data_IF_887279235208
#
_entry.id   IF_887279235208
#
_cell.length_a   1.000
_cell.length_b   1.000
_cell.length_c   1.000
_cell.angle_alpha   90.00
_cell.angle_beta   90.00
_cell.angle_gamma   90.00
#
_symmetry.space_group_name_H-M   'P 1'
#
loop_
_entity.id
_entity.type
_entity.pdbx_description
1 polymer ?
#
# COMPACT_ATOMS: atom_id res chain seq x y z
N UNK A 1 -15.01 -18.93 -10.57
CA UNK A 1 -13.81 -18.51 -11.14
C UNK A 1 -14.32 -17.81 -12.54
N UNK A 2 -15.29 -18.33 -13.20
CA UNK A 2 -15.90 -17.58 -14.35
C UNK A 2 -16.05 -16.20 -13.84
N UNK A 3 -17.39 -16.38 -12.81
CA UNK A 3 -17.36 -14.56 -12.09
C UNK A 3 -16.89 -13.61 -11.66
N UNK A 4 -15.76 -13.93 -11.03
CA UNK A 4 -14.85 -13.67 -10.53
C UNK A 4 -13.75 -13.13 -12.09
N UNK A 5 -13.68 -13.18 -12.93
CA UNK A 5 -13.21 -12.67 -14.15
C UNK A 5 -14.45 -11.70 -14.72
N UNK A 6 -15.70 -12.05 -14.77
CA UNK A 6 -16.60 -11.54 -15.20
C UNK A 6 -16.93 -9.75 -14.35
N UNK A 7 -16.60 -9.69 -12.76
CA UNK A 7 -16.63 -9.00 -11.98
C UNK A 7 -15.65 -7.64 -12.23
N UNK A 8 -14.17 -8.82 -12.07
CA UNK A 8 -13.50 -7.62 -12.30
C UNK A 8 -13.12 -7.10 -14.06
N UNK A 9 -13.56 -8.07 -14.94
CA UNK A 9 -13.67 -7.52 -16.53
C UNK A 9 -14.95 -6.57 -16.97
N UNK A 10 -15.76 -6.52 -16.05
CA UNK A 10 -16.99 -5.52 -16.33
C UNK A 10 -16.39 -3.99 -15.49
N UNK A 11 -15.68 -4.12 -14.12
CA UNK A 11 -15.17 -2.99 -13.18
C UNK A 11 -13.57 -2.97 -13.36
N UNK A 12 -12.67 -2.99 -12.69
CA UNK A 12 -11.63 -2.17 -12.46
C UNK A 12 -10.99 -2.36 -14.18
N UNK A 13 -10.99 -3.79 -14.93
CA UNK A 13 -10.31 -4.05 -16.19
C UNK A 13 -10.92 -2.90 -17.30
N UNK A 14 -11.87 -2.00 -16.85
CA UNK A 14 -12.80 -1.90 -17.98
C UNK A 14 -12.77 0.07 -17.57
N UNK A 15 -11.75 0.53 -17.95
CA UNK A 15 -11.32 1.35 -17.68
C UNK A 15 -12.08 2.28 -18.96
N UNK A 16 -12.89 3.28 -18.65
CA UNK A 16 -13.34 4.26 -20.29
C UNK A 16 -12.58 4.90 -20.38
N UNK A 17 -12.73 5.33 -22.03
CA UNK A 17 -11.55 5.63 -22.66
C UNK A 17 -11.65 7.32 -22.39
N UNK A 18 -13.14 8.12 -22.12
CA UNK A 18 -12.83 9.48 -21.48
C UNK A 18 -12.07 9.61 -20.23
N UNK A 19 -11.99 8.68 -19.44
CA UNK A 19 -11.11 8.67 -17.93
C UNK A 19 -9.67 8.09 -18.40
N UNK A 20 -9.17 9.05 -19.00
CA UNK A 20 -7.44 8.83 -18.86
C UNK A 20 -7.01 8.92 -17.94
N UNK A 21 -5.94 7.60 -17.41
CA UNK A 21 -5.31 7.46 -16.02
C UNK A 21 -4.23 7.40 -16.77
N UNK A 22 -3.34 7.91 -15.71
CA UNK A 22 -1.68 7.41 -15.80
C UNK A 22 -1.62 6.25 -15.32
N UNK A 23 -1.88 5.16 -15.42
CA UNK A 23 -1.92 3.66 -14.44
C UNK A 23 -2.48 3.51 -13.79
N UNK A 24 -2.80 2.80 -12.70
CA UNK A 24 -3.53 1.56 -11.97
C UNK A 24 -4.42 2.92 -10.96
N UNK A 25 -5.38 2.46 -10.47
CA UNK A 25 -5.56 2.77 -9.55
C UNK A 25 -5.11 2.43 -7.75
N UNK A 26 -4.40 3.68 -7.79
CA UNK A 26 -3.69 3.65 -6.67
C UNK A 26 -4.13 3.55 -5.33
N UNK A 27 -3.11 3.05 -4.57
CA UNK A 27 -3.56 2.11 -3.50
C UNK A 27 -3.47 3.22 -2.04
N UNK A 28 -4.46 3.84 -1.09
CA UNK A 28 -4.35 4.98 -0.09
C UNK A 28 -3.30 4.53 0.61
N UNK A 29 -3.18 2.91 1.06
CA UNK A 29 -2.06 3.30 1.61
C UNK A 29 -0.41 3.54 0.98
N UNK A 30 -0.04 4.04 -0.26
CA UNK A 30 1.04 4.63 -0.29
C UNK A 30 0.78 6.08 -0.87
N UNK A 31 -0.37 6.93 0.12
CA UNK A 31 -0.34 8.22 -0.38
C UNK A 31 0.81 8.47 0.49
N UNK A 32 1.19 9.41 0.66
CA UNK A 32 1.46 10.87 1.37
C UNK A 32 0.36 11.28 2.35
N UNK A 33 0.10 11.22 3.60
CA UNK A 33 -0.99 11.38 4.29
C UNK A 33 -2.02 12.61 4.37
N UNK A 34 -2.80 12.71 4.29
CA UNK A 34 -3.76 13.97 4.50
C UNK A 34 -5.35 13.85 4.82
N UNK A 35 -5.39 15.03 5.02
CA UNK A 35 -7.87 14.51 5.37
C UNK A 35 -8.27 14.14 3.96
N UNK A 36 -8.07 14.68 3.10
CA UNK A 36 -8.34 14.36 1.39
C UNK A 36 -7.28 14.26 0.91
N UNK A 37 -7.44 12.37 0.82
CA UNK A 37 -6.15 11.89 -0.26
C UNK A 37 -6.77 11.17 -0.97
N UNK A 38 -6.77 11.60 -2.49
CA UNK A 38 -7.05 10.93 -3.47
C UNK A 38 -6.00 10.06 -4.30
N UNK A 39 -4.99 11.07 -4.63
CA UNK A 39 -3.75 10.06 -5.45
C UNK A 39 -2.76 9.80 -5.11
N UNK A 40 -1.81 8.90 -5.19
CA UNK A 40 -0.57 9.08 -4.20
C UNK A 40 0.62 9.88 -5.03
N UNK A 41 0.55 9.21 -6.52
CA UNK A 41 1.48 10.55 -7.41
C UNK A 41 1.18 11.12 -7.93
N UNK A 42 2.00 12.46 -8.29
CA UNK A 42 1.57 13.70 -8.79
C UNK A 42 0.60 13.64 -10.01
N UNK A 43 0.92 12.35 -10.93
CA UNK A 43 0.39 12.86 -12.08
C UNK A 43 -0.32 11.69 -12.43
N UNK A 44 -1.12 10.67 -11.84
CA UNK A 44 -2.07 9.42 -11.99
C UNK A 44 -3.25 9.97 -12.28
N UNK A 45 -3.95 11.00 -12.47
CA UNK A 45 -5.00 11.11 -13.34
C UNK A 45 -6.15 10.19 -13.02
N UNK A 46 -6.41 10.00 -11.93
CA UNK A 46 -7.10 8.88 -11.59
C UNK A 46 -8.39 9.13 -11.38
N UNK A 47 -9.33 8.13 -11.42
CA UNK A 47 -10.97 9.03 -11.40
C UNK A 47 -11.56 7.85 -11.00
N UNK A 48 -12.53 7.89 -10.16
CA UNK A 48 -13.33 6.72 -10.02
C UNK A 48 -14.13 6.04 -11.34
N UNK A 49 -14.16 4.72 -11.40
CA UNK A 49 -14.48 4.29 -12.68
C UNK A 49 -15.28 3.00 -12.39
N UNK A 50 -15.24 2.39 -11.66
CA UNK A 50 -15.41 0.83 -11.43
C UNK A 50 -16.39 1.10 -9.89
N UNK A 51 -17.02 0.01 -9.59
CA UNK A 51 -17.79 -0.09 -7.79
C UNK A 51 -16.70 -0.89 -7.34
N UNK A 52 -16.14 -0.82 -6.16
CA UNK A 52 -15.11 -1.32 -5.14
C UNK A 52 -15.43 -2.69 -4.95
N UNK A 53 -16.80 -2.44 -4.84
CA UNK A 53 -17.07 -3.70 -3.94
C UNK A 53 -17.17 -4.92 -4.93
N UNK A 54 -17.28 -5.10 -6.49
CA UNK A 54 -16.86 -5.67 -7.51
C UNK A 54 -15.72 -6.46 -7.30
N UNK A 55 -14.29 -5.67 -6.88
CA UNK A 55 -13.33 -6.39 -6.23
C UNK A 55 -13.13 -7.16 -5.26
N UNK A 56 -14.06 -6.56 -3.77
CA UNK A 56 -13.98 -7.16 -2.67
C UNK A 56 -15.07 -8.70 -2.67
N UNK A 57 -15.83 -8.57 -3.61
CA UNK A 57 -16.53 -9.58 -4.19
C UNK A 57 -15.94 -10.96 -4.53
N UNK A 58 -14.61 -10.41 -5.82
CA UNK A 58 -14.25 -10.58 -6.85
C UNK A 58 -13.02 -11.72 -5.77
N UNK A 59 -12.55 -11.00 -4.10
CA UNK A 59 -11.81 -11.53 -3.45
C UNK A 59 -12.82 -12.67 -3.09
N UNK A 60 -13.80 -12.47 -2.54
CA UNK A 60 -14.64 -13.53 -1.50
C UNK A 60 -14.46 -14.40 -2.22
N UNK A 61 -15.27 -14.51 -3.86
CA UNK A 61 -14.98 -15.66 -5.10
C UNK A 61 -14.13 -16.15 -4.56
N UNK A 62 -12.51 -16.14 -5.02
CA UNK A 62 -11.37 -16.41 -4.84
C UNK A 62 -11.28 -17.23 -4.09
N UNK A 63 -11.33 -16.48 -2.75
CA UNK A 63 -11.17 -17.06 -1.25
C UNK A 63 -11.90 -18.03 -1.64
N UNK A 64 -13.26 -17.89 -1.21
CA UNK A 64 -13.86 -19.61 -1.29
C UNK A 64 -13.73 -20.73 -1.74
N UNK A 65 -13.14 -20.81 -2.66
CA UNK A 65 -12.70 -21.66 -3.64
C UNK A 65 -10.77 -21.91 -3.58
N UNK A 66 -10.43 -21.26 -2.25
CA UNK A 66 -9.09 -21.23 -2.62
C UNK A 66 -8.42 -23.00 -2.29
N UNK A 67 -8.95 -23.43 -1.54
CA UNK A 67 -8.50 -25.11 -0.72
C UNK A 67 -8.09 -25.64 -2.25
N UNK A 68 -9.28 -25.43 -2.93
CA UNK A 68 -9.18 -26.32 -4.35
C UNK A 68 -8.01 -26.06 -5.48
N UNK A 69 -7.10 -24.87 -5.20
CA UNK A 69 -6.62 -24.53 -6.05
C UNK A 69 -5.14 -24.33 -5.37
N UNK A 70 -4.67 -25.06 -3.52
CA UNK A 70 -3.62 -24.90 -3.24
C UNK A 70 -2.34 -25.38 -3.71
N UNK A 71 -1.16 -25.20 -3.78
CA UNK A 71 -0.01 -24.75 -4.70
C UNK A 71 0.13 -24.64 -6.27
N UNK A 72 -1.34 -24.21 -6.98
CA UNK A 72 -1.37 -23.74 -7.95
C UNK A 72 -0.60 -21.93 -7.87
N UNK A 73 0.53 -22.10 -8.81
CA UNK A 73 1.11 -20.79 -8.49
C UNK A 73 0.45 -19.69 -9.43
N UNK A 74 -0.04 -20.11 -10.22
CA UNK A 74 -0.98 -18.99 -11.05
C UNK A 74 -2.18 -18.15 -10.02
N UNK A 75 -2.93 -19.33 -9.84
CA UNK A 75 -4.38 -19.24 -8.73
C UNK A 75 -3.53 -17.67 -7.49
N UNK A 76 -2.37 -18.74 -7.12
CA UNK A 76 -2.51 -18.23 -5.56
C UNK A 76 -1.55 -16.72 -5.92
N UNK A 77 -0.90 -16.41 -7.13
CA UNK A 77 -0.77 -14.84 -7.55
C UNK A 77 -1.81 -14.13 -7.21
N UNK A 78 -2.60 -14.49 -8.51
CA UNK A 78 -3.74 -13.91 -8.73
C UNK A 78 -4.98 -13.44 -7.14
N UNK A 79 -4.89 -15.01 -6.50
CA UNK A 79 -5.44 -14.52 -5.46
C UNK A 79 -5.09 -13.38 -4.57
N UNK A 80 -3.77 -13.37 -4.17
CA UNK A 80 -2.84 -12.15 -3.67
C UNK A 80 -3.39 -10.91 -4.08
N UNK A 81 -3.23 -10.78 -5.68
CA UNK A 81 -3.45 -9.70 -6.12
C UNK A 81 -4.73 -8.77 -6.15
N UNK A 82 -6.06 -9.85 -5.98
CA UNK A 82 -6.94 -9.32 -6.05
C UNK A 82 -7.62 -9.44 -5.23
N UNK A 83 -7.21 -9.90 -3.62
CA UNK A 83 -6.96 -9.61 -2.24
C UNK A 83 -6.24 -8.17 -1.57
N UNK A 84 -5.41 -8.49 -2.04
CA UNK A 84 -4.47 -7.02 -1.81
C UNK A 84 -5.45 -5.76 -2.55
N UNK A 85 -5.77 -5.53 -3.61
CA UNK A 85 -6.79 -4.66 -4.07
C UNK A 85 -7.96 -4.46 -3.14
N UNK A 86 -8.64 -5.24 -2.83
CA UNK A 86 -10.25 -5.36 -1.82
C UNK A 86 -9.72 -4.89 -0.52
N UNK A 87 -8.15 -5.29 -0.35
CA UNK A 87 -8.04 -4.24 1.33
C UNK A 87 -7.40 -3.13 0.73
N UNK A 88 -6.95 -2.75 -0.40
CA UNK A 88 -6.48 -1.43 -0.39
C UNK A 88 -8.21 -0.65 -1.03
N UNK A 89 -9.34 -1.00 -1.14
CA UNK A 89 -10.48 -0.79 -1.28
C UNK A 89 -11.06 -0.47 0.22
N UNK A 90 -11.02 -1.27 0.95
CA UNK A 90 -11.11 -1.29 2.33
C UNK A 90 -10.48 -0.10 3.18
N UNK A 91 -9.51 -0.27 2.89
CA UNK A 91 -8.24 1.33 3.45
C UNK A 91 -9.24 2.39 2.75
N UNK A 92 -9.56 2.66 1.52
CA UNK A 92 -9.83 3.82 1.16
C UNK A 92 -11.28 4.55 1.66
N UNK A 93 -12.46 3.08 2.35
CA UNK A 93 -13.62 3.61 2.68
C UNK A 93 -12.97 4.09 4.12
N UNK A 94 -12.10 3.22 4.75
CA UNK A 94 -11.55 3.49 6.15
C UNK A 94 -11.29 5.06 6.32
N UNK A 95 -10.26 5.38 5.57
CA UNK A 95 -9.67 6.97 5.53
C UNK A 95 -10.84 7.80 5.44
N UNK A 96 -11.85 7.70 4.58
CA UNK A 96 -12.82 8.40 4.09
C UNK A 96 -13.76 8.57 5.86
N UNK A 97 -13.89 7.94 6.72
CA UNK A 97 -14.55 7.38 8.15
C UNK A 97 -13.61 8.24 8.98
N UNK A 98 -12.21 7.90 9.06
CA UNK A 98 -11.00 8.61 9.89
C UNK A 98 -11.25 10.57 9.70
N UNK A 99 -10.82 10.70 8.23
CA UNK A 99 -11.42 12.02 7.74
C UNK A 99 -12.93 12.87 8.52
N UNK A 100 -13.92 12.21 8.16
CA UNK A 100 -15.40 12.33 9.01
C UNK A 100 -15.25 12.78 10.19
N UNK A 101 -14.84 11.73 11.13
CA UNK A 101 -14.45 11.60 12.37
C UNK A 101 -13.47 12.85 13.13
N UNK A 102 -12.49 12.92 12.29
CA UNK A 102 -11.61 14.03 12.86
C UNK A 102 -12.24 15.80 12.52
N UNK A 103 -13.08 15.67 11.24
CA UNK A 103 -13.75 16.99 11.19
C UNK A 103 -14.65 17.58 11.87
N UNK A 104 -15.66 16.08 12.51
CA UNK A 104 -16.35 16.13 13.59
C UNK A 104 -16.15 16.48 14.67
N UNK A 105 -14.40 16.39 15.43
CA UNK A 105 -14.30 16.27 16.40
C UNK A 105 -14.50 15.04 17.42
N UNK A 106 -15.10 13.67 16.64
CA UNK A 106 -15.18 12.47 17.23
C UNK A 106 -13.84 12.03 17.69
N UNK A 107 -13.55 12.19 18.74
CA UNK A 107 -12.24 11.42 19.41
C UNK A 107 -12.16 10.15 19.38
N UNK A 108 -13.50 9.46 19.65
CA UNK A 108 -13.40 7.75 19.58
C UNK A 108 -13.47 7.08 18.53
N UNK A 109 -14.34 7.54 17.81
CA UNK A 109 -14.43 7.24 16.49
C UNK A 109 -13.14 7.57 15.69
N UNK A 110 -12.59 8.54 15.67
CA UNK A 110 -11.49 8.85 14.80
C UNK A 110 -9.75 7.88 15.52
N UNK A 111 -9.81 7.77 16.53
CA UNK A 111 -9.24 6.64 16.97
C UNK A 111 -9.06 5.27 16.82
N UNK A 112 -10.38 4.63 16.59
CA UNK A 112 -10.98 3.24 16.25
C UNK A 112 -10.49 3.21 15.10
N UNK A 113 -10.82 3.94 14.36
CA UNK A 113 -10.55 3.80 12.64
C UNK A 113 -9.55 4.25 12.18
N UNK A 114 -8.73 5.19 12.68
CA UNK A 114 -7.24 5.35 12.64
C UNK A 114 -6.71 4.06 13.09
N UNK A 115 -6.67 3.57 14.19
CA UNK A 115 -5.98 2.13 13.83
C UNK A 115 -6.53 0.91 13.34
N UNK A 116 -8.16 1.07 12.96
CA UNK A 116 -7.96 0.13 12.08
C UNK A 116 -7.33 0.24 10.49
N UNK A 117 -7.29 1.77 9.88
CA UNK A 117 -6.72 2.02 8.53
C UNK A 117 -5.30 0.93 8.94
N UNK A 118 -4.28 1.27 9.76
CA UNK A 118 -3.00 1.14 10.16
C UNK A 118 -3.20 -0.29 10.23
N UNK A 119 -4.10 -1.14 10.97
CA UNK A 119 -4.15 -2.32 10.90
C UNK A 119 -4.46 -3.17 9.46
N UNK A 120 -5.10 -2.45 8.88
CA UNK A 120 -5.28 -2.92 7.31
C UNK A 120 -3.75 -3.06 6.40
N UNK A 121 -3.01 -2.12 6.54
CA UNK A 121 -1.46 -1.79 6.54
C UNK A 121 -1.01 -3.09 6.76
N UNK A 122 -0.82 -3.43 7.57
CA UNK A 122 -0.15 -4.57 8.24
C UNK A 122 -0.67 -5.59 8.01
N UNK A 123 -2.14 -6.21 7.54
CA UNK A 123 -2.56 -7.15 7.06
C UNK A 123 -2.39 -7.29 5.68
N UNK A 124 -2.05 -6.20 4.47
CA UNK A 124 -1.51 -6.54 3.25
C UNK A 124 -0.33 -6.45 3.20
N UNK A 125 0.41 -6.22 4.25
CA UNK A 125 2.08 -6.38 4.17
C UNK A 125 2.06 -8.02 4.73
N UNK A 126 1.23 -8.33 5.11
CA UNK A 126 1.30 -9.75 5.74
C UNK A 126 1.08 -10.74 4.20
N UNK A 127 0.50 -10.45 3.62
CA UNK A 127 -0.66 -11.29 2.83
C UNK A 127 0.40 -11.23 1.31
N UNK A 128 0.98 -10.14 1.34
CA UNK A 128 2.11 -9.52 -0.08
C UNK A 128 3.32 -10.59 0.30
N UNK A 129 3.55 -10.71 1.68
CA UNK A 129 5.18 -11.28 2.66
C UNK A 129 4.98 -13.14 2.04
N UNK A 130 3.70 -13.61 1.30
CA UNK A 130 3.43 -14.58 1.13
C UNK A 130 4.14 -15.34 -0.30
N UNK A 131 4.34 -13.95 -0.94
CA UNK A 131 5.07 -14.13 -2.26
C UNK A 131 6.01 -13.51 -2.41
N UNK A 132 7.34 -13.94 -3.54
CA UNK A 132 8.39 -13.21 -3.39
C UNK A 132 8.54 -12.04 -4.47
N UNK A 133 7.07 -12.32 -5.35
CA UNK A 133 7.04 -11.08 -6.23
C UNK A 133 6.41 -10.09 -5.58
N UNK A 134 5.93 -10.00 -4.51
CA UNK A 134 5.61 -8.64 -3.62
C UNK A 134 6.18 -8.64 -2.50
N UNK A 135 7.57 -8.63 -2.28
CA UNK A 135 8.66 -8.31 -1.42
C UNK A 135 9.93 -7.35 -1.49
N UNK A 136 9.70 -6.08 -0.79
CA UNK A 136 10.70 -4.84 -0.94
C UNK A 136 11.98 -6.14 -1.14
N UNK A 137 12.78 -6.98 0.07
CA UNK A 137 13.66 -7.58 -0.15
C UNK A 137 14.18 -7.97 -1.63
N UNK A 138 12.97 -8.82 -2.29
CA UNK A 138 13.61 -9.18 -3.48
C UNK A 138 14.30 -8.16 -4.58
N UNK A 139 13.80 -6.77 -4.61
CA UNK A 139 14.14 -6.02 -4.90
C UNK A 139 15.31 -5.15 -4.74
N UNK A 140 15.69 -5.09 -3.03
CA UNK A 140 17.33 -4.55 -2.82
C UNK A 140 18.12 -5.66 -3.05
N UNK A 141 17.97 -6.99 -2.80
CA UNK A 141 18.82 -7.98 -3.28
C UNK A 141 19.09 -8.27 -4.52
N UNK A 142 18.26 -7.95 -5.84
CA UNK A 142 18.60 -7.53 -6.67
C UNK A 142 19.75 -6.59 -6.93
N UNK A 143 19.42 -5.35 -6.80
CA UNK A 143 20.74 -3.81 -6.28
C UNK A 143 21.39 -4.54 -6.08
N UNK A 144 21.48 -5.13 -4.68
CA UNK A 144 22.33 -5.55 -4.02
C UNK A 144 23.50 -6.31 -4.83
N UNK A 145 22.98 -7.46 -5.15
CA UNK A 145 23.82 -8.27 -6.50
C UNK A 145 24.24 -7.40 -7.40
N UNK A 146 24.21 -7.13 -7.73
CA UNK A 146 24.61 -5.93 -9.38
C UNK A 146 25.75 -5.45 -8.76
N UNK A 147 26.33 -5.13 -7.30
CA UNK A 147 27.72 -4.30 -6.99
C UNK A 147 28.53 -5.46 -6.86
N UNK A 148 29.99 -5.05 -7.14
CA UNK A 148 31.26 -5.73 -6.92
C UNK A 148 31.96 -5.75 -5.31
N UNK A 149 31.95 -4.42 -5.51
CA UNK A 149 32.42 -3.64 -3.91
C UNK A 149 31.16 -3.59 -2.72
N UNK A 150 31.51 -3.64 -1.14
CA UNK A 150 30.74 -3.09 -0.49
C UNK A 150 30.16 -1.82 -0.68
N UNK A 151 30.52 -0.76 -1.32
CA UNK A 151 30.40 0.38 -1.42
C UNK A 151 29.30 1.09 -2.55
N UNK A 152 29.73 -0.22 -3.55
CA UNK A 152 28.70 -0.41 -4.48
C UNK A 152 27.80 -1.00 -4.15
N UNK A 153 27.64 -1.99 -3.67
CA UNK A 153 26.43 -2.62 -3.14
C UNK A 153 25.41 -1.48 -2.40
N UNK A 154 26.07 -0.43 -1.17
CA UNK A 154 25.69 0.16 -0.56
C UNK A 154 24.93 1.21 -1.30
N UNK A 155 25.87 1.55 -2.47
CA UNK A 155 24.95 2.77 -3.30
C UNK A 155 23.90 2.04 -4.41
N UNK A 156 24.07 0.86 -4.58
CA UNK A 156 23.31 0.40 -5.55
C UNK A 156 21.72 -0.38 -4.94
N UNK A 157 21.80 -0.40 -3.46
CA UNK A 157 20.61 -0.23 -2.55
C UNK A 157 19.82 1.22 -2.08
N UNK A 158 20.94 1.91 -1.86
CA UNK A 158 20.35 3.13 -1.70
C UNK A 158 19.74 3.87 -2.71
N UNK A 159 19.88 3.67 -4.17
CA UNK A 159 19.18 3.78 -5.24
C UNK A 159 17.84 3.16 -5.37
N UNK A 160 17.99 1.87 -5.06
CA UNK A 160 17.00 1.15 -4.96
C UNK A 160 15.63 1.68 -4.32
N UNK A 161 16.08 2.09 -3.22
CA UNK A 161 15.16 2.61 -1.59
C UNK A 161 14.48 3.55 -2.39
N UNK A 162 15.57 4.78 -2.68
CA UNK A 162 14.79 6.06 -3.64
C UNK A 162 14.30 5.92 -4.56
N UNK A 163 14.51 5.13 -5.48
CA UNK A 163 13.63 5.11 -6.81
C UNK A 163 12.13 4.42 -6.54
N UNK A 164 11.56 3.80 -5.07
CA UNK A 164 10.58 3.33 -5.01
C UNK A 164 9.56 4.73 -4.05
N UNK A 165 10.40 5.64 -3.42
CA UNK A 165 10.21 6.11 -2.28
C UNK A 165 9.96 7.68 -3.05
N UNK A 166 11.37 8.55 -2.18
CA UNK A 166 11.46 10.19 -2.33
C UNK A 166 11.75 9.87 -4.03
N UNK A 167 12.18 9.48 -5.03
CA UNK A 167 12.66 9.35 -6.18
C UNK A 167 13.95 10.71 -6.51
N UNK A 168 14.24 10.99 -5.74
CA UNK A 168 15.61 11.96 -5.75
C UNK A 168 15.81 12.93 -4.05
N UNK A 169 16.54 13.70 -4.31
CA UNK A 169 16.56 15.09 -3.24
C UNK A 169 14.92 15.53 -3.17
N UNK A 170 15.17 16.15 -1.90
CA UNK A 170 13.85 17.23 -1.43
C UNK A 170 13.06 18.13 -2.85
N UNK A 171 14.26 18.14 -3.35
CA UNK A 171 13.85 19.56 -4.59
C UNK A 171 13.27 18.64 -5.44
N UNK A 172 13.13 17.03 -5.77
CA UNK A 172 12.93 16.47 -7.00
C UNK A 172 11.52 15.88 -6.05
N UNK A 173 11.66 15.46 -4.69
CA UNK A 173 10.98 14.75 -4.08
C UNK A 173 9.41 15.60 -4.31
N UNK A 174 9.62 16.69 -3.98
CA UNK A 174 8.53 17.94 -3.28
C UNK A 174 7.86 18.83 -4.41
N UNK A 175 9.32 19.66 -4.84
CA UNK A 175 9.14 20.67 -5.71
C UNK A 175 8.78 20.28 -7.26
N UNK A 176 9.56 19.23 -7.18
CA UNK A 176 9.66 18.23 -8.59
C UNK A 176 8.19 17.13 -8.71
N UNK A 177 7.60 16.99 -7.88
CA UNK A 177 6.14 16.62 -7.74
C UNK A 177 6.60 14.87 -7.86
N UNK A 178 8.02 14.55 -7.27
CA UNK A 178 8.50 12.78 -7.60
C UNK A 178 8.46 11.81 -6.69
N UNK A 179 7.75 12.48 -5.31
CA UNK A 179 7.71 12.01 -4.63
C UNK A 179 6.67 10.43 -4.78
N UNK A 180 6.85 9.51 -4.26
CA UNK A 180 5.92 8.06 -4.63
C UNK A 180 5.66 8.00 -6.03
N UNK A 181 5.79 8.26 -6.74
CA UNK A 181 5.99 8.14 -8.34
C UNK A 181 6.26 6.73 -8.67
N UNK A 182 7.26 6.30 -8.23
CA UNK A 182 6.88 4.71 -8.60
C UNK A 182 6.68 4.02 -7.20
N UNK A 183 5.58 4.24 -6.83
CA UNK A 183 5.21 3.60 -4.76
C UNK A 183 5.32 2.15 -5.86
N UNK A 184 5.23 0.93 -4.64
CA UNK A 184 4.77 -0.32 -4.31
C UNK A 184 3.83 -0.79 -3.21
N UNK A 185 3.02 -1.60 -3.61
CA UNK A 185 2.73 -2.31 -2.34
C UNK A 185 3.46 -3.83 -2.22
N UNK A 186 4.01 -3.88 -1.51
CA UNK A 186 4.97 -4.34 -1.26
C UNK A 186 5.09 -5.17 0.13
N UNK A 187 5.25 -6.08 0.54
CA UNK A 187 5.88 -6.57 2.02
C UNK A 187 7.32 -6.12 2.71
N UNK A 188 7.15 -5.63 3.54
CA UNK A 188 8.54 -4.73 4.08
C UNK A 188 8.02 -3.31 3.68
N UNK A 189 7.84 -2.89 3.13
CA UNK A 189 7.68 -1.05 2.71
C UNK A 189 6.57 -0.65 3.62
N UNK A 190 5.49 -1.49 2.69
CA UNK A 190 4.13 -1.25 3.56
C UNK A 190 3.89 -0.98 4.91
N UNK A 191 4.66 -1.55 6.06
CA UNK A 191 5.02 -1.96 7.37
C UNK A 191 6.13 -0.49 7.81
N UNK A 192 7.14 -0.14 6.63
CA UNK A 192 8.33 0.34 7.42
C UNK A 192 8.15 1.58 6.88
N UNK A 193 7.89 1.90 5.74
CA UNK A 193 7.34 2.82 4.92
C UNK A 193 6.24 3.75 4.79
N UNK A 194 5.24 3.12 5.22
CA UNK A 194 3.62 3.63 4.40
C UNK A 194 3.16 3.40 5.77
N UNK A 195 2.84 2.83 6.46
CA UNK A 195 2.22 2.43 7.81
C UNK A 195 3.21 3.70 8.96
N UNK A 196 4.28 4.05 8.60
CA UNK A 196 4.97 5.17 9.70
C UNK A 196 4.21 6.33 9.53
N UNK A 197 4.69 6.27 8.04
CA UNK A 197 3.43 8.02 7.55
C UNK A 197 2.33 8.04 7.98
N UNK A 198 1.61 7.29 8.21
CA UNK A 198 0.22 7.41 8.37
C UNK A 198 -0.16 7.15 9.74
N UNK A 199 0.45 6.46 10.44
CA UNK A 199 0.73 6.44 11.80
C UNK A 199 0.96 8.17 12.14
N UNK A 200 2.60 8.58 11.72
CA UNK A 200 2.89 9.71 11.92
C UNK A 200 1.51 11.19 12.19
N UNK A 201 1.16 10.73 10.77
CA UNK A 201 -0.18 11.67 10.40
C UNK A 201 -1.24 11.44 11.61
N UNK A 202 -1.75 10.40 11.76
CA UNK A 202 -2.74 10.42 12.75
C UNK A 202 -2.33 10.44 14.39
N UNK A 203 -1.28 10.28 14.37
CA UNK A 203 -0.84 11.16 15.89
C UNK A 203 -0.51 12.61 15.67
N UNK A 204 -0.31 12.93 15.01
CA UNK A 204 -0.54 14.51 14.49
C UNK A 204 -2.05 15.16 14.51
N UNK A 205 -3.16 14.34 14.31
CA UNK A 205 -4.25 14.71 14.42
C UNK A 205 -4.64 14.60 15.31
N UNK A 206 -4.76 13.19 16.34
CA UNK A 206 -4.83 13.37 17.84
C UNK A 206 -4.51 14.34 18.32
N UNK A 207 -3.21 15.08 18.27
CA UNK A 207 -3.11 16.02 18.90
C UNK A 207 -3.86 17.35 19.06
N UNK A 208 -4.16 17.59 17.48
CA UNK A 208 -4.97 18.50 16.93
C UNK A 208 -6.39 18.46 17.33
N UNK A 209 -7.21 17.18 17.70
CA UNK A 209 -8.06 16.72 18.33
C UNK A 209 -8.37 17.24 20.10
N UNK A 210 -7.03 17.43 20.51
CA UNK A 210 -6.58 17.06 21.64
C UNK A 210 -6.39 19.22 22.00
N UNK A 211 -6.79 19.88 20.80
CA UNK A 211 -6.56 20.96 21.29
C UNK A 211 -5.06 21.93 21.25
N UNK A 212 -4.29 20.42 20.81
CA UNK A 212 -2.63 21.22 21.37
C UNK A 212 -2.08 21.44 19.72
N UNK A 213 -0.97 22.35 19.58
CA UNK A 213 -0.74 22.58 18.42
C UNK A 213 0.41 22.15 18.08
N UNK A 214 0.60 20.95 17.09
CA UNK A 214 1.98 20.50 17.29
C UNK A 214 2.95 20.84 15.94
N UNK A 215 3.82 20.85 15.87
CA UNK A 215 4.41 21.03 14.78
C UNK A 215 4.22 20.43 13.08
N UNK A 216 4.27 21.10 12.57
CA UNK A 216 4.02 20.21 11.06
C UNK A 216 4.77 19.08 10.65
N UNK A 217 4.62 18.36 9.74
CA UNK A 217 5.05 17.12 9.83
C UNK A 217 6.20 17.27 8.31
N UNK A 218 7.27 17.15 8.40
CA UNK A 218 8.46 16.80 7.51
C UNK A 218 8.49 15.80 6.77
N UNK A 219 6.93 15.01 6.13
CA UNK A 219 7.16 13.93 5.41
C UNK A 219 8.62 13.68 4.73
N UNK A 220 8.90 14.55 4.42
CA UNK A 220 10.66 14.04 3.36
C UNK A 220 11.42 13.87 4.58
N UNK A 221 11.25 14.17 5.58
CA UNK A 221 12.55 13.78 6.82
C UNK A 221 12.48 12.75 7.26
N UNK A 222 11.22 12.37 7.11
CA UNK A 222 10.28 10.82 7.81
C UNK A 222 10.91 10.24 6.99
N UNK A 223 10.07 10.01 5.13
CA UNK A 223 10.96 9.26 4.30
C UNK A 223 12.21 8.85 3.70
N UNK A 224 13.20 9.95 3.94
CA UNK A 224 14.59 9.98 3.60
C UNK A 224 15.30 9.13 4.75
N UNK A 225 14.65 9.02 6.07
CA UNK A 225 15.54 8.14 6.96
C UNK A 225 15.56 6.75 6.16
N UNK A 226 14.28 6.84 5.82
CA UNK A 226 14.42 5.02 5.54
C UNK A 226 15.02 4.47 4.04
N UNK A 227 15.14 6.01 3.27
CA UNK A 227 16.10 5.66 2.17
C UNK A 227 17.67 5.30 2.79
N UNK A 228 18.01 5.89 3.67
CA UNK A 228 19.65 5.89 4.04
C UNK A 228 19.46 4.39 5.29
N UNK A 229 18.90 3.56 5.40
CA UNK A 229 18.67 2.77 6.20
C UNK A 229 19.42 1.08 5.39
N UNK A 230 20.29 0.31 6.36
CA UNK A 230 20.33 -0.90 5.90
C UNK A 230 20.12 -2.23 5.98
N UNK A 231 18.90 -1.87 6.78
CA UNK A 231 18.15 -3.31 7.51
C UNK A 231 18.30 -3.97 5.96
N UNK A 232 17.51 -5.20 6.65
CA UNK A 232 17.68 -6.72 5.60
C UNK A 232 16.47 -6.87 5.78
N UNK A 233 15.79 -7.14 4.63
CA UNK A 233 14.49 -7.47 4.16
C UNK A 233 14.78 -8.89 3.33
N UNK A 234 14.02 -10.20 3.86
CA UNK A 234 13.77 -10.85 3.46
C UNK A 234 13.63 -11.03 2.07
N UNK A 235 13.81 -12.00 1.03
CA UNK A 235 13.25 -11.94 -0.15
C UNK A 235 12.32 -13.48 -0.90
N UNK A 236 12.26 -14.50 0.75
CA UNK A 236 12.34 -15.45 0.63
C UNK A 236 10.25 -15.17 0.99
N UNK A 237 9.72 -15.99 0.44
CA UNK A 237 8.03 -16.03 0.95
C UNK A 237 7.77 -16.22 2.50
N UNK A 238 6.71 -15.73 3.10
CA UNK A 238 6.97 -16.68 4.34
C UNK A 238 5.46 -17.13 4.41
N UNK A 239 5.05 -17.83 5.04
CA UNK A 239 3.60 -18.78 5.51
C UNK A 239 2.89 -19.21 4.17
N UNK A 240 1.87 -19.68 4.43
CA UNK A 240 0.90 -20.45 3.12
C UNK A 240 -0.13 -19.29 2.55
N UNK A 241 -0.33 -18.94 1.42
CA UNK A 241 -0.81 -18.40 0.60
C UNK A 241 -2.25 -18.21 0.53
N UNK A 242 -2.86 -19.35 0.91
CA UNK A 242 -4.12 -19.93 0.62
C UNK A 242 -4.81 -19.76 2.60
N UNK A 243 -3.88 -20.20 3.69
CA UNK A 243 -4.19 -20.11 4.90
C UNK A 243 -4.18 -18.08 5.42
N UNK A 244 -3.19 -17.82 4.92
CA UNK A 244 -2.73 -16.06 5.31
C UNK A 244 -4.26 -15.40 4.07
N UNK A 245 -4.35 -15.65 3.40
CA UNK A 245 -5.38 -15.21 2.39
C UNK A 245 -7.14 -14.92 2.85
N UNK A 246 -7.38 -16.61 3.40
CA UNK A 246 -8.72 -16.77 3.91
C UNK A 246 -8.85 -15.92 5.70
N UNK A 247 -7.25 -16.15 6.46
CA UNK A 247 -7.61 -15.51 7.75
C UNK A 247 -7.99 -14.37 7.73
N UNK A 248 -7.19 -13.80 6.65
CA UNK A 248 -6.82 -12.13 6.39
C UNK A 248 -8.10 -11.61 5.66
N UNK A 249 -9.06 -12.38 5.30
CA UNK A 249 -10.57 -11.90 4.42
C UNK A 249 -11.13 -12.29 5.15
N UNK A 250 -11.37 -13.14 6.28
CA UNK A 250 -12.18 -13.85 7.61
C UNK A 250 -12.21 -12.01 8.82
N UNK A 251 -10.96 -11.79 9.28
CA UNK A 251 -10.56 -10.62 9.55
C UNK A 251 -10.92 -9.07 9.55
N UNK A 252 -11.01 -9.12 8.02
CA UNK A 252 -11.20 -7.64 7.39
C UNK A 252 -13.14 -7.52 7.15
N UNK A 253 -13.53 -9.13 6.50
CA UNK A 253 -14.75 -8.61 5.79
C UNK A 253 -15.77 -9.44 6.24
#
# INVERSE_FOLDING_TARGET
>A
MQQVWDLLGNGIYNSPKEKIQQGTHESVFCARPGLDVYQVSSWSEMKEYYNPQDVIEAARLMVSVADKYQGNNNFEFDLVDVLRQALAEKGRLMQKVVTAAFRAGDKQVFELASQHFLHLILLQDQLLGTRKEFKVGTWIEAARSAGQTQEEKALYEWNARVQITTWGNRVAADQGGLRDYAHKEWNGILKDFYFMRWKAYFDYLACVLDGKQPEELDFYTLEEAWTKETGFYSSIPEGNTVVVAKNIFEEVF
#
